data_IF_057245820498
#
_entry.id   IF_057245820498
#
_cell.length_a   1.000
_cell.length_b   1.000
_cell.length_c   1.000
_cell.angle_alpha   90.00
_cell.angle_beta   90.00
_cell.angle_gamma   90.00
#
_symmetry.space_group_name_H-M   'P 1'
#
loop_
_entity.id
_entity.type
_entity.pdbx_description
1 polymer ?
#
# COMPACT_ATOMS: atom_id res chain seq x y z
N UNK A 1 -8.56 -22.76 15.09
CA UNK A 1 -7.41 -23.26 15.82
C UNK A 1 -7.32 -24.19 16.93
N UNK A 2 -6.60 -25.00 17.25
CA UNK A 2 -6.54 -25.73 18.63
C UNK A 2 -6.24 -25.12 19.82
N UNK A 3 -6.60 -25.03 21.10
CA UNK A 3 -6.14 -24.22 22.26
C UNK A 3 -4.97 -24.44 22.57
N UNK A 4 -4.06 -23.69 22.54
CA UNK A 4 -3.05 -22.95 23.61
C UNK A 4 -2.68 -24.00 24.29
N UNK A 5 -1.34 -24.88 24.42
CA UNK A 5 -1.25 -25.52 25.95
C UNK A 5 -0.79 -24.66 26.80
N UNK A 6 -0.55 -25.00 28.02
CA UNK A 6 -0.02 -24.45 29.25
C UNK A 6 1.60 -23.78 29.04
N UNK A 7 2.30 -24.80 27.93
CA UNK A 7 3.36 -23.88 28.02
C UNK A 7 3.58 -23.53 27.04
N UNK A 8 3.19 -23.77 26.33
CA UNK A 8 2.66 -22.51 25.15
C UNK A 8 2.24 -21.58 24.84
N UNK A 9 1.61 -21.17 26.00
CA UNK A 9 1.08 -19.68 26.57
C UNK A 9 2.69 -19.35 27.20
N UNK A 10 2.98 -19.94 28.38
CA UNK A 10 4.19 -19.29 28.91
C UNK A 10 5.36 -18.99 28.29
N UNK A 11 5.36 -19.89 27.38
CA UNK A 11 6.09 -19.37 26.13
C UNK A 11 5.59 -18.13 25.10
N UNK A 12 4.93 -17.98 24.97
CA UNK A 12 3.93 -16.81 24.44
C UNK A 12 4.09 -15.08 25.08
N UNK A 13 4.17 -15.52 26.42
CA UNK A 13 4.02 -14.71 27.69
C UNK A 13 5.78 -13.88 27.49
N UNK A 14 6.36 -15.03 28.11
CA UNK A 14 7.75 -14.40 27.98
C UNK A 14 7.92 -13.71 26.82
N UNK A 15 7.82 -14.14 25.72
CA UNK A 15 8.62 -13.28 24.11
C UNK A 15 7.27 -12.34 24.42
N UNK A 16 5.87 -11.64 24.87
CA UNK A 16 5.67 -9.94 24.58
C UNK A 16 6.40 -9.53 25.95
N UNK A 17 6.69 -10.14 27.03
CA UNK A 17 7.22 -9.41 27.57
C UNK A 17 8.94 -8.89 27.59
N UNK A 18 9.48 -10.00 26.87
CA UNK A 18 10.52 -9.39 26.38
C UNK A 18 10.53 -8.13 25.28
N UNK A 19 9.73 -8.52 24.42
CA UNK A 19 9.25 -7.87 23.37
C UNK A 19 8.84 -6.29 23.70
N UNK A 20 8.02 -5.98 24.92
CA UNK A 20 7.53 -4.95 25.67
C UNK A 20 8.99 -4.13 26.25
N UNK A 21 9.79 -4.73 26.85
CA UNK A 21 11.22 -4.27 27.70
C UNK A 21 11.75 -4.10 26.41
N UNK A 22 12.15 -4.65 25.48
CA UNK A 22 13.14 -4.05 24.64
C UNK A 22 12.60 -2.86 24.10
N UNK A 23 11.38 -2.65 23.61
CA UNK A 23 10.64 -1.45 22.72
C UNK A 23 10.66 -0.40 23.93
N UNK A 24 9.94 -0.46 25.11
CA UNK A 24 10.36 0.08 25.67
C UNK A 24 11.25 0.56 26.15
N UNK A 25 12.50 0.80 26.44
CA UNK A 25 14.06 0.96 26.75
C UNK A 25 14.36 1.78 25.04
N UNK A 26 13.84 1.20 23.94
CA UNK A 26 14.63 2.06 22.66
C UNK A 26 13.33 2.94 22.66
N UNK A 27 11.91 3.73 22.78
CA UNK A 27 11.04 4.17 22.31
C UNK A 27 10.76 5.52 24.13
N UNK A 28 11.09 4.80 24.99
CA UNK A 28 10.66 5.41 26.02
C UNK A 28 9.55 4.68 26.35
N UNK A 29 9.46 4.27 27.99
CA UNK A 29 8.44 4.12 28.62
C UNK A 29 6.87 4.51 28.29
N UNK A 30 6.63 5.62 28.63
CA UNK A 30 5.54 6.19 28.60
C UNK A 30 5.01 6.01 26.88
N UNK A 31 6.15 6.70 25.68
CA UNK A 31 5.61 6.23 24.82
C UNK A 31 5.68 4.86 23.72
N UNK A 32 5.52 3.99 24.35
CA UNK A 32 5.54 2.42 24.23
C UNK A 32 4.41 1.93 24.54
N UNK A 33 3.71 2.22 25.61
CA UNK A 33 2.77 2.20 26.48
C UNK A 33 1.72 2.58 25.85
N UNK A 34 1.72 3.82 25.86
CA UNK A 34 0.62 4.83 25.93
C UNK A 34 -0.10 4.97 24.14
N UNK A 35 1.16 4.79 23.31
CA UNK A 35 0.63 4.97 22.05
C UNK A 35 1.19 3.70 20.94
N UNK A 36 2.51 3.48 20.92
CA UNK A 36 3.16 2.52 19.84
C UNK A 36 2.62 1.30 19.87
N UNK A 37 2.54 0.55 20.92
CA UNK A 37 2.39 -0.91 21.48
C UNK A 37 1.02 -1.01 21.29
N UNK A 38 -0.01 0.03 21.42
CA UNK A 38 -1.62 -0.39 21.48
C UNK A 38 -1.81 -0.15 20.13
N UNK A 39 -0.80 1.10 18.91
CA UNK A 39 -1.10 0.90 17.67
C UNK A 39 -0.54 -0.27 16.92
N UNK A 40 0.38 -0.90 17.40
CA UNK A 40 0.58 -2.05 17.07
C UNK A 40 -0.31 -3.21 17.65
N UNK A 41 -0.65 -3.29 18.25
CA UNK A 41 -2.16 -4.52 18.67
C UNK A 41 -3.40 -4.33 17.69
N UNK A 42 -3.18 -2.69 17.33
CA UNK A 42 -4.79 -2.32 16.59
C UNK A 42 -4.73 -2.95 14.97
N UNK A 43 -6.00 -3.01 14.44
CA UNK A 43 -5.78 -4.10 12.68
C UNK A 43 -4.99 -2.54 12.07
N UNK A 44 -4.46 -4.08 11.09
CA UNK A 44 -3.52 -2.84 10.00
C UNK A 44 -4.35 -2.36 8.91
N UNK A 45 -3.63 -0.75 9.00
CA UNK A 45 -4.38 0.10 8.21
C UNK A 45 -3.45 -0.80 6.58
N UNK A 46 -4.77 -1.45 5.74
CA UNK A 46 -4.50 -1.48 4.25
C UNK A 46 -4.83 -0.15 3.32
N UNK A 47 -4.03 -0.06 2.51
CA UNK A 47 -3.64 0.84 1.37
C UNK A 47 -4.43 0.01 0.15
N UNK A 48 -5.36 0.40 -1.05
CA UNK A 48 -5.46 -0.21 -2.27
C UNK A 48 -4.51 0.73 -3.21
N UNK A 49 -3.73 0.34 -3.72
CA UNK A 49 -2.96 0.99 -4.74
C UNK A 49 -3.48 0.90 -6.24
N UNK A 50 -4.50 1.24 -7.03
CA UNK A 50 -4.55 1.25 -7.95
C UNK A 50 -3.68 0.77 -9.56
N UNK A 51 -4.10 0.10 -10.13
CA UNK A 51 -3.11 -0.11 -11.38
C UNK A 51 -3.42 0.43 -12.10
N UNK A 52 -2.36 1.26 -12.47
CA UNK A 52 -2.73 2.71 -13.49
C UNK A 52 -2.64 1.77 -15.14
N UNK A 53 -1.69 0.36 -15.18
CA UNK A 53 -2.08 -0.34 -16.26
C UNK A 53 -3.61 -1.01 -16.68
N UNK A 54 -4.60 -0.95 -16.07
CA UNK A 54 -5.63 -1.44 -16.37
C UNK A 54 -6.66 -0.22 -16.09
N UNK A 55 -6.74 0.72 -14.73
CA UNK A 55 -7.38 1.31 -14.87
C UNK A 55 -7.27 2.67 -14.73
N UNK A 56 -8.09 4.03 -14.76
CA UNK A 56 -7.81 5.24 -15.07
C UNK A 56 -8.55 6.07 -13.81
N UNK A 57 -9.81 5.58 -13.32
CA UNK A 57 -10.78 5.86 -12.49
C UNK A 57 -10.70 5.29 -10.99
N UNK A 58 -11.21 5.49 -10.16
CA UNK A 58 -11.09 5.24 -9.19
C UNK A 58 -12.85 4.47 -8.74
N UNK A 59 -13.78 4.42 -10.03
CA UNK A 59 -15.07 3.75 -9.94
C UNK A 59 -14.85 2.49 -10.46
N UNK A 60 -13.69 2.16 -10.80
CA UNK A 60 -13.44 1.08 -11.39
C UNK A 60 -12.97 -0.03 -9.91
N UNK A 61 -12.56 0.29 -8.79
CA UNK A 61 -12.07 -0.46 -7.89
C UNK A 61 -13.08 0.07 -6.55
N UNK A 62 -13.92 1.28 -6.45
CA UNK A 62 -15.00 1.70 -5.65
C UNK A 62 -16.28 1.46 -5.80
N UNK A 63 -17.35 1.15 -4.95
CA UNK A 63 -18.45 2.12 -5.60
C UNK A 63 -18.47 3.24 -4.93
N UNK A 64 -19.58 4.05 -5.85
CA UNK A 64 -19.82 5.65 -5.04
C UNK A 64 -19.36 5.66 -3.82
N UNK A 65 -20.19 4.83 -3.17
CA UNK A 65 -20.53 5.30 -1.52
C UNK A 65 -18.99 4.80 -0.97
N UNK A 66 -18.38 4.04 -1.08
CA UNK A 66 -17.05 3.53 -1.15
C UNK A 66 -16.16 4.85 -1.51
N UNK A 67 -16.06 5.71 -2.52
CA UNK A 67 -15.55 6.48 -3.09
C UNK A 67 -15.32 7.77 -1.94
N UNK A 68 -16.70 8.15 -1.27
CA UNK A 68 -16.77 9.02 -0.45
C UNK A 68 -16.23 8.99 1.15
N UNK A 69 -15.51 7.16 1.05
CA UNK A 69 -14.89 7.27 2.60
C UNK A 69 -13.76 6.91 2.51
N UNK A 70 -13.04 6.73 1.08
CA UNK A 70 -11.88 6.73 1.13
C UNK A 70 -11.05 8.17 0.76
N UNK A 71 -9.47 8.11 1.52
CA UNK A 71 -8.46 9.07 1.08
C UNK A 71 -7.52 8.30 0.72
N UNK A 72 -6.95 9.40 -0.76
CA UNK A 72 -5.70 9.46 -0.95
C UNK A 72 -4.14 9.41 0.19
N UNK A 73 -3.67 8.74 -0.23
CA UNK A 73 -2.42 8.55 0.69
C UNK A 73 -1.14 9.03 0.25
N UNK A 74 -1.08 9.86 0.81
CA UNK A 74 0.24 11.03 0.35
C UNK A 74 1.59 10.88 1.32
N UNK A 75 2.59 10.44 0.49
CA UNK A 75 3.51 10.72 1.50
C UNK A 75 4.91 11.43 0.72
N UNK A 76 5.76 11.81 1.48
CA UNK A 76 6.82 12.53 1.43
C UNK A 76 7.31 12.58 0.51
N UNK A 77 8.13 13.40 -0.46
CA UNK A 77 8.97 12.89 -2.03
C UNK A 77 10.19 13.54 -1.21
N UNK A 78 11.30 13.13 -1.68
CA UNK A 78 12.76 13.90 -1.64
C UNK A 78 12.98 15.73 -2.53
N UNK A 79 11.86 15.10 -3.71
CA UNK A 79 11.87 15.94 -4.76
C UNK A 79 10.81 16.73 -4.81
N UNK A 80 10.41 18.10 -4.91
CA UNK A 80 9.53 18.81 -5.19
C UNK A 80 9.28 19.14 -6.75
N UNK A 81 9.56 17.75 -7.06
CA UNK A 81 9.59 18.01 -8.87
C UNK A 81 8.14 18.22 -9.37
N UNK A 82 7.55 19.26 -10.27
CA UNK A 82 6.40 19.18 -10.42
C UNK A 82 6.00 18.01 -11.67
N UNK A 83 7.38 17.18 -12.23
CA UNK A 83 7.04 16.11 -12.95
C UNK A 83 6.55 14.77 -12.44
N UNK A 84 6.11 15.09 -11.34
CA UNK A 84 5.79 13.90 -10.34
C UNK A 84 4.20 13.24 -10.88
N UNK A 85 4.93 11.51 -11.25
CA UNK A 85 4.00 10.62 -11.75
C UNK A 85 3.38 9.84 -10.85
N UNK A 86 3.10 10.30 -9.23
CA UNK A 86 2.64 9.67 -8.26
C UNK A 86 1.77 8.58 -8.20
N UNK A 87 2.31 7.42 -7.35
CA UNK A 87 1.35 6.34 -6.81
C UNK A 87 -0.32 6.60 -6.37
N UNK A 88 -1.32 6.05 -7.30
CA UNK A 88 -2.07 6.21 -7.14
C UNK A 88 -2.89 5.31 -5.82
N UNK A 89 -2.65 5.65 -4.37
CA UNK A 89 -3.04 5.16 -3.57
C UNK A 89 -4.13 5.20 -2.32
N UNK A 90 -5.35 4.46 -1.76
CA UNK A 90 -6.09 4.84 -1.01
C UNK A 90 -6.24 4.18 0.19
N UNK A 91 -6.39 5.03 1.03
CA UNK A 91 -7.08 4.03 2.54
C UNK A 91 -8.12 4.51 2.81
N UNK A 92 -8.87 3.43 4.10
CA UNK A 92 -10.18 4.17 4.74
C UNK A 92 -9.90 5.06 5.24
N UNK A 93 -11.01 6.25 5.64
CA UNK A 93 -11.04 7.31 6.70
C UNK A 93 -11.01 6.27 8.10
N UNK A 94 -10.11 7.70 8.94
CA UNK A 94 -10.13 6.70 10.44
C UNK A 94 -11.42 5.83 11.07
N UNK A 95 -12.81 6.97 10.54
CA UNK A 95 -13.91 6.16 11.52
C UNK A 95 -14.00 4.58 10.71
N UNK A 96 -13.70 4.24 9.37
CA UNK A 96 -13.54 3.33 8.44
C UNK A 96 -12.08 2.07 8.60
N UNK A 97 -11.79 2.86 10.12
CA UNK A 97 -9.99 2.19 9.75
C UNK A 97 -10.50 0.24 9.80
N UNK A 98 -11.37 -0.24 10.16
CA UNK A 98 -11.59 -1.79 10.55
C UNK A 98 -12.60 -2.33 9.11
N UNK A 99 -12.62 -1.50 8.00
CA UNK A 99 -13.41 -1.99 6.67
C UNK A 99 -12.69 -2.45 6.32
N UNK A 100 -12.56 -3.98 4.73
CA UNK A 100 -12.28 -4.51 4.16
C UNK A 100 -11.98 -3.94 3.00
N UNK A 101 -10.78 -3.77 2.48
CA UNK A 101 -10.61 -3.39 0.81
C UNK A 101 -11.67 -4.23 0.03
N UNK A 102 -12.67 -3.87 -1.41
CA UNK A 102 -13.04 -4.62 -2.32
C UNK A 102 -11.42 -5.94 -2.27
N UNK A 103 -12.27 -7.03 -2.97
CA UNK A 103 -10.79 -7.83 -3.82
C UNK A 103 -10.46 -7.71 -5.05
N UNK A 104 -9.03 -7.22 -5.68
CA UNK A 104 -8.96 -6.86 -6.86
C UNK A 104 -9.74 -7.60 -8.04
N UNK A 105 -10.37 -7.40 -8.89
CA UNK A 105 -10.73 -7.83 -9.98
C UNK A 105 -9.97 -7.11 -11.19
N UNK A 106 -9.95 -8.63 -12.18
CA UNK A 106 -9.92 -7.98 -13.49
C UNK A 106 -10.50 -6.82 -14.71
N UNK A 107 -9.51 -6.42 -14.77
CA UNK A 107 -10.32 -5.39 -16.27
C UNK A 107 -10.51 -5.96 -17.31
N UNK A 108 -11.66 -5.04 -17.84
CA UNK A 108 -12.05 -6.30 -18.81
C UNK A 108 -11.50 -5.87 -20.27
N UNK A 109 -10.47 -4.73 -20.41
CA UNK A 109 -10.28 -4.50 -21.44
C UNK A 109 -8.71 -5.32 -21.40
N UNK A 110 -7.88 -5.20 -20.48
CA UNK A 110 -6.46 -5.49 -20.47
C UNK A 110 -6.22 -6.96 -19.82
N UNK A 111 -7.34 -7.19 -19.14
CA UNK A 111 -7.34 -8.58 -18.18
C UNK A 111 -6.50 -8.43 -16.91
N UNK A 112 -5.74 -7.32 -16.50
CA UNK A 112 -4.71 -7.28 -15.47
C UNK A 112 -5.96 -7.00 -14.08
N UNK A 113 -5.24 -7.00 -13.08
CA UNK A 113 -6.35 -6.37 -11.79
C UNK A 113 -6.61 -4.84 -11.51
N UNK A 114 -7.48 -4.76 -11.19
CA UNK A 114 -7.64 -3.26 -10.72
C UNK A 114 -6.85 -2.49 -10.34
N UNK A 115 -6.21 -3.05 -8.97
CA UNK A 115 -5.75 -2.77 -7.99
C UNK A 115 -4.72 -3.59 -7.19
N UNK A 116 -3.96 -3.27 -6.00
CA UNK A 116 -3.36 -4.07 -4.84
C UNK A 116 -3.62 -3.88 -3.59
N UNK A 117 -3.94 -4.42 -2.63
CA UNK A 117 -4.17 -4.44 -1.16
C UNK A 117 -3.17 -4.68 -0.48
N UNK A 118 -2.12 -3.63 -0.12
CA UNK A 118 -1.19 -4.15 0.59
C UNK A 118 -1.26 -3.16 2.11
N UNK A 119 -0.06 -3.67 2.96
CA UNK A 119 0.17 -2.62 3.99
C UNK A 119 0.83 -0.94 3.66
N UNK A 120 -0.18 -0.23 4.09
CA UNK A 120 0.34 1.21 3.67
C UNK A 120 1.44 1.52 3.60
N UNK A 121 2.43 1.18 4.85
CA UNK A 121 3.45 1.45 4.57
C UNK A 121 4.56 1.15 3.85
N UNK A 122 3.83 0.11 3.16
CA UNK A 122 5.04 -1.03 2.16
C UNK A 122 5.08 0.63 1.17
N UNK A 123 4.52 1.48 0.56
CA UNK A 123 4.70 2.18 -0.54
C UNK A 123 5.59 3.25 0.19
N UNK A 124 5.72 3.90 1.54
CA UNK A 124 6.89 5.31 1.90
C UNK A 124 8.20 4.46 1.15
N UNK A 125 8.71 3.30 1.23
CA UNK A 125 10.02 2.59 0.90
C UNK A 125 9.94 3.13 -1.18
N UNK A 126 8.68 2.83 -1.72
CA UNK A 126 9.01 3.36 -3.02
C UNK A 126 8.63 5.15 -3.39
N UNK A 127 8.08 5.33 -2.48
CA UNK A 127 7.98 7.12 -2.38
C UNK A 127 9.37 7.72 -1.96
N UNK A 128 9.91 7.68 -1.62
CA UNK A 128 11.42 7.85 -1.15
C UNK A 128 12.46 7.53 -1.99
N UNK A 129 12.30 6.31 -2.53
CA UNK A 129 13.40 5.58 -3.56
C UNK A 129 12.94 6.60 -4.85
N UNK A 130 12.24 6.90 -5.18
CA UNK A 130 11.35 8.22 -6.28
C UNK A 130 12.03 7.89 -7.41
N UNK A 131 12.17 6.37 -7.94
CA UNK A 131 11.92 5.49 -9.21
C UNK A 131 11.77 6.50 -10.54
N UNK A 132 12.33 6.49 -11.48
CA UNK A 132 11.45 7.74 -12.60
C UNK A 132 11.98 6.74 -13.66
N UNK A 133 11.06 7.00 -14.84
CA UNK A 133 11.13 6.37 -16.69
C UNK A 133 12.10 6.36 -17.17
N UNK A 134 13.03 5.20 -17.38
CA UNK A 134 14.47 5.34 -17.28
C UNK A 134 15.33 4.58 -16.70
N UNK A 135 14.98 4.56 -15.48
CA UNK A 135 16.08 4.09 -14.52
C UNK A 135 15.95 2.76 -14.44
N UNK A 136 17.19 2.17 -13.89
CA UNK A 136 17.27 0.93 -13.56
C UNK A 136 17.42 0.31 -12.37
N UNK A 137 16.48 -0.56 -12.09
CA UNK A 137 15.84 -0.71 -10.50
C UNK A 137 15.76 -2.10 -10.18
N UNK A 138 16.85 -2.47 -9.14
CA UNK A 138 16.46 -3.91 -8.82
C UNK A 138 15.59 -3.89 -7.25
N UNK A 139 14.84 -5.20 -7.36
CA UNK A 139 14.06 -5.59 -6.44
C UNK A 139 14.24 -6.99 -5.60
N UNK A 140 15.66 -6.65 -4.73
CA UNK A 140 16.03 -8.11 -4.49
C UNK A 140 15.39 -9.03 -3.75
N UNK A 141 14.65 -8.83 -2.95
CA UNK A 141 13.52 -9.56 -2.31
C UNK A 141 12.12 -9.30 -2.84
N UNK A 142 11.72 -9.46 -4.09
CA UNK A 142 10.30 -9.41 -4.68
C UNK A 142 9.23 -10.05 -4.21
N UNK A 143 8.96 -10.95 -3.95
CA UNK A 143 8.00 -12.01 -3.49
C UNK A 143 7.38 -11.40 -2.05
N UNK A 144 6.07 -11.02 -1.85
CA UNK A 144 5.18 -11.33 -3.00
C UNK A 144 4.93 -10.61 -4.38
N UNK A 145 5.45 -9.34 -4.32
CA UNK A 145 5.18 -8.62 -5.15
C UNK A 145 4.72 -7.31 -5.46
N UNK A 146 4.24 -6.60 -3.97
CA UNK A 146 3.44 -5.61 -3.97
C UNK A 146 4.25 -4.25 -4.04
N UNK A 147 5.64 -4.22 -3.77
CA UNK A 147 6.55 -3.26 -3.83
C UNK A 147 6.95 -3.13 -5.34
N UNK A 148 7.52 -4.60 -6.19
CA UNK A 148 7.45 -4.15 -7.46
C UNK A 148 6.70 -4.00 -7.72
N UNK A 149 5.94 -4.09 -8.01
CA UNK A 149 4.36 -3.82 -8.41
C UNK A 149 4.33 -2.18 -8.46
N UNK A 150 4.89 -2.26 -7.63
CA UNK A 150 4.46 -0.16 -6.91
C UNK A 150 5.68 0.49 -8.04
N UNK A 151 6.75 -0.30 -8.14
CA UNK A 151 7.80 0.35 -8.45
C UNK A 151 7.58 0.08 -10.21
N UNK A 152 7.11 -0.78 -10.74
CA UNK A 152 6.60 -1.02 -11.92
C UNK A 152 5.75 0.45 -12.31
N UNK A 153 5.02 1.13 -11.70
CA UNK A 153 4.09 1.90 -11.96
C UNK A 153 4.90 3.40 -11.93
N UNK A 154 6.11 3.26 -11.50
CA UNK A 154 6.77 4.64 -11.06
C UNK A 154 7.19 4.53 -12.72
N UNK A 155 8.32 3.50 -13.13
CA UNK A 155 8.93 3.48 -14.07
C UNK A 155 8.79 3.54 -15.66
N UNK A 156 7.08 2.75 -15.33
CA UNK A 156 6.14 3.35 -16.88
C UNK A 156 6.24 5.00 -16.64
N UNK A 157 6.73 5.25 -17.96
CA UNK A 157 6.35 6.59 -18.79
C UNK A 157 5.22 6.26 -19.02
N UNK A 158 3.91 7.71 -18.83
CA UNK A 158 2.17 7.82 -19.57
C UNK A 158 2.58 7.09 -21.14
N UNK A 159 2.56 6.36 -21.66
CA UNK A 159 2.32 6.11 -23.30
C UNK A 159 0.97 5.60 -23.42
N UNK A 160 0.10 5.46 -22.57
CA UNK A 160 -0.93 4.52 -23.25
C UNK A 160 -2.28 5.48 -24.15
N UNK A 161 -1.94 6.99 -23.67
CA UNK A 161 -2.75 7.90 -24.11
C UNK A 161 -2.57 8.45 -26.29
N UNK A 162 -1.33 8.17 -26.08
CA UNK A 162 -0.91 8.45 -27.48
C UNK A 162 -1.27 7.39 -28.43
N UNK A 163 -1.56 6.12 -28.29
CA UNK A 163 -1.85 5.21 -29.03
C UNK A 163 -3.26 5.05 -29.77
N UNK A 164 -4.23 5.17 -28.43
CA UNK A 164 -5.90 5.55 -29.40
C UNK A 164 -5.96 6.18 -29.45
N UNK A 165 -5.06 8.27 -29.90
CA UNK A 165 -5.25 9.06 -30.45
C UNK A 165 -4.97 9.03 -31.81
N UNK A 166 -3.99 8.31 -32.38
CA UNK A 166 -3.37 7.83 -33.80
C UNK A 166 -3.83 6.77 -34.12
N UNK A 167 -5.00 6.09 -34.00
CA UNK A 167 -5.94 5.28 -34.47
C UNK A 167 -7.39 5.48 -35.08
N UNK A 168 -7.52 6.50 -34.26
CA UNK A 168 -9.05 7.27 -34.37
C UNK A 168 -8.74 8.58 -35.11
N UNK A 169 -7.76 8.94 -35.68
CA UNK A 169 -6.80 10.02 -36.50
C UNK A 169 -6.90 9.22 -38.03
N UNK A 170 -7.12 8.11 -38.25
CA UNK A 170 -6.59 7.24 -39.49
C UNK A 170 -8.26 6.57 -39.93
N UNK A 171 -9.40 6.79 -39.31
CA UNK A 171 -10.89 6.81 -39.89
C UNK A 171 -11.24 8.37 -40.16
#
# INVERSE_FOLDING_TARGET
MPALTKAQKKLAQAAEDSFNRTYAVQFGEERWQQSLYPALAAPTRYAALTNRFAVTDLDAVFSQEQVAKVQAITFPTPSDSPESNPLKAYQWGVSEAEATFPQPQPDASSGLLTHWNLDAASLLAVSILEPKPGDKVLDLCAAPGGKSVALSQRLSSQQRDEHKSKQASRL
#
